data_IF_325466421301
#
_entry.id   IF_325466421301
#
_cell.length_a   1.000
_cell.length_b   1.000
_cell.length_c   1.000
_cell.angle_alpha   90.00
_cell.angle_beta   90.00
_cell.angle_gamma   90.00
#
_symmetry.space_group_name_H-M   'P 1'
#
loop_
_entity.id
_entity.type
_entity.pdbx_description
1 polymer ?
#
# COMPACT_ATOMS: atom_id res chain seq x y z
N UNK A 1 -47.71 -0.37 1.10
CA UNK A 1 -47.04 0.72 0.96
C UNK A 1 -45.71 0.20 1.26
N UNK A 2 -44.42 0.48 0.37
CA UNK A 2 -42.89 -0.21 0.38
C UNK A 2 -42.16 1.11 1.12
N UNK A 3 -42.04 0.73 2.35
CA UNK A 3 -41.10 1.45 2.90
C UNK A 3 -39.99 1.93 2.93
N UNK A 4 -39.82 2.75 2.22
CA UNK A 4 -38.18 3.10 2.13
C UNK A 4 -37.24 4.19 3.09
N UNK A 5 -36.25 3.65 3.25
CA UNK A 5 -35.64 3.71 4.84
C UNK A 5 -34.28 5.45 4.18
N UNK A 6 -34.99 5.97 3.98
CA UNK A 6 -33.26 7.08 3.55
C UNK A 6 -32.59 7.65 4.60
N UNK A 7 -31.36 7.29 4.42
CA UNK A 7 -30.18 7.56 5.23
C UNK A 7 -29.22 8.04 4.59
N UNK A 8 -28.97 9.08 5.10
CA UNK A 8 -27.53 10.22 4.02
C UNK A 8 -26.07 9.45 4.06
N UNK A 9 -26.12 9.34 5.69
CA UNK A 9 -24.78 8.54 6.02
C UNK A 9 -25.00 7.26 6.85
N UNK A 10 -24.53 5.82 6.71
CA UNK A 10 -23.93 5.47 8.07
C UNK A 10 -22.39 5.20 8.35
N UNK A 11 -22.60 4.89 9.77
CA UNK A 11 -21.31 5.13 10.31
C UNK A 11 -21.10 4.05 11.23
N UNK A 12 -19.68 3.29 11.56
CA UNK A 12 -19.77 2.51 12.36
C UNK A 12 -19.88 3.29 13.94
N UNK A 13 -19.34 2.74 14.98
CA UNK A 13 -19.28 3.30 16.34
C UNK A 13 -18.71 3.77 17.23
N UNK A 14 -17.11 4.07 15.88
CA UNK A 14 -16.69 5.16 16.31
C UNK A 14 -16.55 6.26 15.45
N UNK A 15 -17.93 6.05 14.60
CA UNK A 15 -18.19 7.48 13.79
C UNK A 15 -17.06 7.50 12.71
N UNK A 16 -16.89 6.27 12.07
CA UNK A 16 -16.18 6.07 10.84
C UNK A 16 -17.13 5.67 9.73
N UNK A 17 -17.03 7.20 8.42
CA UNK A 17 -18.43 6.59 7.60
C UNK A 17 -18.14 5.48 6.79
N UNK A 18 -19.27 4.67 7.04
CA UNK A 18 -19.18 3.18 6.39
C UNK A 18 -20.05 3.96 5.00
N UNK A 19 -20.82 3.95 4.73
CA UNK A 19 -21.59 4.58 3.38
C UNK A 19 -22.01 6.36 3.45
N UNK A 20 -21.99 6.86 2.38
CA UNK A 20 -22.43 8.22 1.79
C UNK A 20 -23.24 8.22 0.95
N UNK A 21 -24.07 9.00 0.60
CA UNK A 21 -24.89 9.84 -0.14
C UNK A 21 -23.92 11.09 -0.72
N UNK A 22 -23.02 10.77 -1.68
CA UNK A 22 -22.81 11.95 -2.95
C UNK A 22 -23.54 12.07 -3.70
N UNK A 23 -23.69 13.15 -4.16
CA UNK A 23 -24.20 14.18 -5.02
C UNK A 23 -24.47 13.49 -6.58
N UNK A 24 -24.49 12.31 -6.84
CA UNK A 24 -23.71 11.25 -8.08
C UNK A 24 -24.84 9.77 -7.86
N UNK A 25 -25.49 9.28 -7.23
CA UNK A 25 -25.52 7.97 -6.94
C UNK A 25 -25.62 7.64 -5.26
N UNK A 26 -25.94 6.37 -5.26
CA UNK A 26 -25.87 5.55 -3.87
C UNK A 26 -24.70 4.28 -4.60
N UNK A 27 -23.69 4.68 -3.80
CA UNK A 27 -22.74 3.65 -4.52
C UNK A 27 -22.15 3.31 -2.75
N UNK A 28 -21.81 2.46 -2.72
CA UNK A 28 -20.59 1.83 -1.28
C UNK A 28 -19.61 2.51 -1.43
N UNK A 29 -19.52 3.42 -0.74
CA UNK A 29 -18.03 4.48 -1.01
C UNK A 29 -16.87 3.64 0.61
N UNK A 30 -16.78 3.25 0.20
CA UNK A 30 -15.04 1.95 1.13
C UNK A 30 -14.56 3.67 1.93
N UNK A 31 -14.45 3.36 3.05
CA UNK A 31 -13.47 4.72 3.28
C UNK A 31 -12.41 5.52 3.02
N UNK A 32 -12.45 6.27 3.12
CA UNK A 32 -11.44 7.37 2.23
C UNK A 32 -10.81 8.10 3.10
N UNK A 33 -9.73 7.84 2.74
CA UNK A 33 -8.35 7.75 3.48
C UNK A 33 -7.61 9.75 2.85
N UNK A 34 -8.26 10.65 3.56
CA UNK A 34 -7.38 12.22 3.40
C UNK A 34 -6.12 12.48 3.62
N UNK A 35 -5.44 13.53 3.28
CA UNK A 35 -4.57 14.10 3.40
C UNK A 35 -4.79 14.08 5.33
N UNK A 36 -6.00 14.56 5.54
CA UNK A 36 -5.75 15.22 7.16
C UNK A 36 -6.23 13.77 7.54
N UNK A 37 -6.47 12.84 7.25
CA UNK A 37 -7.04 11.47 8.02
C UNK A 37 -6.87 10.10 7.26
N UNK A 38 -5.58 9.50 7.01
CA UNK A 38 -4.90 9.14 6.17
C UNK A 38 -4.80 7.57 6.81
N UNK A 39 -5.13 6.74 6.21
CA UNK A 39 -4.86 5.37 7.00
C UNK A 39 -3.30 5.39 7.37
N UNK A 40 -3.47 4.70 8.83
CA UNK A 40 -1.60 4.86 9.48
C UNK A 40 -1.18 3.44 9.54
N UNK A 41 0.07 3.09 9.07
CA UNK A 41 0.63 2.03 9.28
C UNK A 41 1.87 2.57 10.19
N UNK A 42 1.54 1.82 11.55
CA UNK A 42 3.05 1.66 12.64
C UNK A 42 4.07 0.90 11.70
N UNK A 43 5.25 1.73 12.30
CA UNK A 43 6.41 1.26 11.45
C UNK A 43 7.46 1.34 12.65
N UNK A 44 8.32 -0.06 13.15
CA UNK A 44 9.37 -0.24 14.01
C UNK A 44 10.51 -0.75 13.04
N UNK A 45 11.60 -0.80 14.14
CA UNK A 45 12.68 -1.40 13.16
C UNK A 45 13.27 -2.64 14.34
N UNK A 46 13.47 -3.64 13.75
CA UNK A 46 14.00 -4.87 14.45
C UNK A 46 14.82 -5.87 14.39
N UNK A 47 15.71 -6.68 14.26
CA UNK A 47 16.39 -7.52 13.95
C UNK A 47 15.43 -8.62 12.94
N UNK A 48 15.86 -8.99 11.43
CA UNK A 48 15.12 -9.60 10.72
C UNK A 48 15.32 -11.30 11.38
N UNK A 49 14.12 -12.04 11.23
CA UNK A 49 14.29 -13.30 11.65
C UNK A 49 13.84 -14.36 10.21
N UNK A 50 14.13 -15.42 10.38
CA UNK A 50 14.12 -16.84 9.01
C UNK A 50 12.48 -15.90 8.08
N UNK A 51 12.07 -15.80 8.92
CA UNK A 51 10.70 -15.11 8.09
C UNK A 51 10.68 -13.61 6.81
N UNK A 52 11.94 -13.19 6.76
CA UNK A 52 11.80 -12.10 5.93
C UNK A 52 12.39 -12.64 4.95
N UNK A 53 12.25 -12.46 3.59
CA UNK A 53 12.68 -12.35 2.69
C UNK A 53 13.98 -12.05 2.39
N UNK A 54 14.22 -11.09 2.89
CA UNK A 54 16.18 -10.35 3.19
C UNK A 54 16.61 -11.20 4.16
N UNK A 55 16.34 -12.35 5.12
CA UNK A 55 16.86 -12.58 5.91
C UNK A 55 18.75 -13.04 5.47
N UNK A 56 19.28 -12.39 5.91
CA UNK A 56 20.94 -12.82 5.68
C UNK A 56 21.49 -11.90 4.51
N UNK A 57 20.94 -11.47 4.22
CA UNK A 57 21.00 -9.94 3.01
C UNK A 57 20.77 -8.21 3.95
N UNK A 58 21.75 -7.96 3.13
CA UNK A 58 21.79 -6.30 3.40
C UNK A 58 21.83 -5.82 4.81
N UNK A 59 21.01 -5.27 5.27
CA UNK A 59 20.85 -4.85 6.64
C UNK A 59 20.45 -6.10 7.57
N UNK A 60 21.01 -6.77 8.94
CA UNK A 60 20.55 -7.53 10.11
C UNK A 60 19.03 -6.57 10.30
N UNK A 61 18.89 -5.67 10.06
CA UNK A 61 17.70 -5.23 10.56
C UNK A 61 16.56 -4.67 9.58
N UNK A 62 15.34 -5.36 9.62
CA UNK A 62 13.60 -4.65 8.84
C UNK A 62 13.08 -4.37 9.53
N UNK A 63 12.10 -3.61 8.64
CA UNK A 63 10.95 -2.96 9.37
C UNK A 63 9.60 -3.95 9.49
N UNK A 64 9.16 -3.72 10.63
CA UNK A 64 7.77 -3.88 10.58
C UNK A 64 6.81 -3.32 10.91
N UNK A 65 5.67 -3.64 9.66
CA UNK A 65 4.66 -2.88 9.95
C UNK A 65 3.70 -3.35 10.25
N UNK A 66 2.81 -2.25 11.37
CA UNK A 66 2.17 -3.16 12.10
C UNK A 66 2.26 -4.30 12.68
N UNK A 67 3.24 -4.38 13.01
CA UNK A 67 4.21 -5.57 13.57
C UNK A 67 4.23 -6.82 12.44
N UNK A 68 3.76 -6.56 11.44
CA UNK A 68 4.39 -7.35 10.73
C UNK A 68 5.39 -7.45 10.09
N UNK A 69 6.39 -8.67 10.29
CA UNK A 69 8.19 -8.16 9.26
C UNK A 69 7.94 -8.01 8.18
N UNK A 70 8.76 -6.60 7.54
CA UNK A 70 8.70 -6.86 5.89
C UNK A 70 7.25 -7.10 5.04
N UNK A 71 6.39 -6.98 5.29
CA UNK A 71 5.22 -7.58 4.44
C UNK A 71 5.33 -6.43 3.45
N UNK A 72 4.27 -7.45 2.69
CA UNK A 72 4.36 -6.94 0.88
C UNK A 72 3.17 -5.70 1.43
N UNK A 73 2.30 -4.35 1.37
CA UNK A 73 1.76 -3.53 1.44
C UNK A 73 1.04 -3.71 0.17
N UNK A 74 -0.46 -3.82 -0.20
CA UNK A 74 -1.32 -3.00 -0.98
C UNK A 74 -2.32 -1.71 -0.76
N UNK A 75 -1.74 -1.24 -1.40
CA UNK A 75 -2.35 0.31 -1.44
C UNK A 75 -3.01 0.20 -2.73
N UNK A 76 -4.70 0.91 -2.63
CA UNK A 76 -5.52 1.13 -3.51
C UNK A 76 -5.84 2.99 -3.79
N UNK A 77 -6.06 3.56 -4.59
CA UNK A 77 -6.38 4.62 -5.24
C UNK A 77 -6.71 4.76 -6.53
N UNK A 78 -8.20 5.91 -7.22
CA UNK A 78 -8.24 5.54 -8.46
C UNK A 78 -8.89 7.20 -9.04
N UNK A 79 -8.66 7.50 -8.25
CA UNK A 79 -9.36 9.17 -8.81
C UNK A 79 -7.83 10.05 -8.44
N UNK A 80 -6.80 10.75 -9.74
CA UNK A 80 -6.35 11.97 -9.42
C UNK A 80 -6.59 13.12 -8.37
N UNK A 81 -7.93 13.32 -8.83
CA UNK A 81 -8.80 14.47 -8.02
C UNK A 81 -9.02 14.28 -6.14
N UNK A 82 -8.73 13.06 -6.22
CA UNK A 82 -9.52 12.22 -4.82
C UNK A 82 -8.37 11.15 -4.22
N UNK A 83 -7.10 11.41 -4.13
CA UNK A 83 -5.99 10.15 -4.40
C UNK A 83 -6.42 9.64 -2.44
N UNK A 84 -5.80 8.24 -2.38
CA UNK A 84 -5.94 8.09 -0.85
C UNK A 84 -4.74 8.22 -0.36
N UNK A 85 -4.64 8.99 0.95
CA UNK A 85 -3.18 8.61 2.16
C UNK A 85 -3.12 8.05 2.88
N UNK A 86 -2.11 7.41 2.67
CA UNK A 86 -1.63 6.09 3.60
C UNK A 86 0.20 6.92 4.13
N UNK A 87 0.25 7.05 5.62
CA UNK A 87 1.06 7.30 6.36
C UNK A 87 1.76 6.04 7.29
N UNK A 88 2.83 6.28 7.30
CA UNK A 88 3.81 5.28 7.34
C UNK A 88 4.62 6.10 9.11
N UNK A 89 4.22 5.92 9.84
CA UNK A 89 4.08 6.30 11.20
C UNK A 89 5.68 6.01 11.78
N UNK A 90 6.57 6.94 11.93
CA UNK A 90 8.21 6.36 11.45
C UNK A 90 8.47 7.01 13.66
N UNK A 91 7.09 7.31 14.75
CA UNK A 91 7.59 8.00 15.40
C UNK A 91 8.34 7.04 16.49
N UNK A 92 7.78 5.43 16.59
CA UNK A 92 8.92 5.03 17.60
C UNK A 92 10.27 5.09 17.58
N UNK A 93 10.93 4.80 18.75
CA UNK A 93 12.20 5.26 18.36
C UNK A 93 13.26 3.94 18.06
N UNK A 94 13.14 2.51 17.63
CA UNK A 94 13.39 2.26 16.57
C UNK A 94 13.85 2.98 15.44
N UNK A 95 13.18 3.54 14.85
CA UNK A 95 13.26 4.25 13.47
C UNK A 95 14.12 5.52 13.40
N UNK A 96 14.97 5.14 14.70
CA UNK A 96 16.31 6.33 14.54
C UNK A 96 17.29 5.60 13.88
N UNK A 97 17.72 6.68 12.84
CA UNK A 97 18.60 5.97 11.45
C UNK A 97 17.68 5.55 10.46
N UNK A 98 16.37 5.52 10.43
CA UNK A 98 16.16 4.64 9.01
C UNK A 98 14.87 5.39 8.87
N UNK A 99 14.76 6.17 7.81
CA UNK A 99 14.24 7.08 6.99
C UNK A 99 13.87 6.47 5.95
N UNK A 100 12.08 5.41 6.05
CA UNK A 100 11.22 4.84 5.07
C UNK A 100 10.97 6.03 3.87
N UNK A 101 11.21 5.44 2.45
CA UNK A 101 11.14 6.07 1.67
C UNK A 101 10.42 4.79 0.11
N UNK A 102 9.85 5.45 -0.52
CA UNK A 102 9.74 4.53 -1.21
C UNK A 102 10.66 4.78 -3.31
N UNK A 103 10.72 3.59 -3.42
CA UNK A 103 12.08 3.59 -4.95
C UNK A 103 10.85 2.79 -5.96
N UNK A 104 11.20 3.54 -7.10
CA UNK A 104 10.57 2.48 -8.59
C UNK A 104 11.28 1.12 -8.66
N UNK A 105 12.53 0.53 -8.13
CA UNK A 105 13.39 -0.49 -8.02
C UNK A 105 13.81 -0.78 -6.72
N UNK A 106 13.77 -2.36 -6.46
CA UNK A 106 14.14 -2.95 -5.99
C UNK A 106 15.93 -2.42 -5.05
N UNK A 107 16.76 -1.96 -6.03
CA UNK A 107 18.16 -1.93 -5.83
C UNK A 107 18.27 -0.48 -5.06
N UNK A 108 16.80 0.22 -4.69
CA UNK A 108 16.80 1.50 -4.68
C UNK A 108 17.85 3.12 -5.82
N UNK A 109 18.09 2.51 -6.72
CA UNK A 109 18.91 3.59 -7.30
C UNK A 109 17.97 4.62 -8.19
N UNK A 110 16.41 4.49 -8.03
CA UNK A 110 15.55 5.89 -8.29
C UNK A 110 14.47 5.63 -6.99
N UNK A 111 14.36 6.80 -6.02
CA UNK A 111 13.31 7.48 -5.30
C UNK A 111 11.94 7.91 -6.08
N UNK A 112 11.00 7.02 -5.62
CA UNK A 112 9.89 7.91 -5.94
C UNK A 112 9.20 8.86 -5.19
N UNK A 113 8.95 9.95 -5.58
CA UNK A 113 8.61 11.31 -4.89
C UNK A 113 7.20 11.73 -4.83
N UNK A 114 6.78 11.61 -6.29
CA UNK A 114 5.13 11.96 -6.50
C UNK A 114 4.59 11.54 -5.53
N UNK A 115 3.78 12.30 -5.19
CA UNK A 115 2.76 12.37 -3.97
C UNK A 115 2.97 12.02 -2.53
N UNK A 116 4.70 11.85 -2.70
CA UNK A 116 5.17 11.54 -1.53
C UNK A 116 5.75 12.95 -0.27
N UNK A 117 5.30 12.80 0.66
CA UNK A 117 5.84 13.44 1.83
C UNK A 117 6.51 13.17 2.94
N UNK A 118 7.28 13.71 3.44
CA UNK A 118 8.22 13.20 4.97
C UNK A 118 8.46 14.02 5.64
N UNK A 119 8.71 14.05 7.16
CA UNK A 119 8.71 15.02 8.07
C UNK A 119 10.25 15.62 8.07
N UNK A 120 11.13 14.67 7.19
CA UNK A 120 12.69 14.86 6.89
C UNK A 120 13.62 14.69 8.00
N UNK A 121 14.21 15.44 8.66
CA UNK A 121 14.85 15.70 10.33
C UNK A 121 14.23 17.07 11.34
N UNK A 122 13.05 17.24 10.53
CA UNK A 122 12.01 18.03 11.69
C UNK A 122 10.64 17.69 11.73
N UNK A 123 10.41 16.90 12.48
CA UNK A 123 10.99 15.62 13.43
C UNK A 123 11.78 14.12 12.39
N UNK A 124 12.86 13.87 12.92
CA UNK A 124 13.63 13.20 12.12
C UNK A 124 12.76 11.57 12.62
N UNK A 125 13.10 10.28 11.97
CA UNK A 125 12.82 8.89 11.89
C UNK A 125 13.02 9.08 13.39
N UNK A 126 12.02 7.81 14.18
CA UNK A 126 12.67 7.42 15.34
C UNK A 126 12.22 8.94 17.11
N UNK A 127 11.43 10.22 16.35
CA UNK A 127 10.88 11.25 17.23
C UNK A 127 9.39 11.01 16.96
N UNK A 128 8.81 11.20 18.09
CA UNK A 128 7.22 11.79 17.92
C UNK A 128 7.23 13.11 16.97
N UNK A 129 5.63 12.51 16.36
CA UNK A 129 5.78 12.83 14.68
C UNK A 129 6.30 12.64 13.62
N UNK A 130 7.46 11.85 13.44
CA UNK A 130 7.98 11.34 12.22
C UNK A 130 7.08 10.83 11.28
N UNK A 131 6.87 10.73 10.37
CA UNK A 131 6.67 9.87 9.20
C UNK A 131 6.92 9.99 7.75
N UNK A 132 6.72 8.93 6.90
CA UNK A 132 6.27 9.56 5.77
C UNK A 132 4.88 8.95 4.90
N UNK A 133 4.41 9.44 4.41
CA UNK A 133 3.01 9.91 3.71
C UNK A 133 2.92 9.68 2.10
N UNK A 134 2.52 8.78 1.10
CA UNK A 134 1.97 8.59 0.38
C UNK A 134 0.69 9.08 -0.31
N UNK A 135 0.44 10.42 -1.31
CA UNK A 135 -1.42 10.38 -2.21
C UNK A 135 -1.11 9.07 -3.37
N UNK A 136 -2.20 7.80 -3.55
CA UNK A 136 -2.05 7.15 -4.10
C UNK A 136 -3.15 7.51 -5.15
N UNK A 137 -3.21 7.22 -6.57
CA UNK A 137 -4.09 7.51 -7.15
C UNK A 137 -3.55 6.57 -8.45
N UNK A 138 -4.81 6.64 -9.56
CA UNK A 138 -4.75 5.99 -10.86
C UNK A 138 -3.02 5.73 -11.60
N UNK A 139 -2.43 7.13 -11.12
CA UNK A 139 -1.06 7.34 -11.70
C UNK A 139 0.21 6.89 -10.80
N UNK A 140 -0.36 6.45 -9.87
CA UNK A 140 0.67 5.62 -9.01
C UNK A 140 1.34 4.63 -9.91
N UNK A 141 2.76 4.06 -9.50
CA UNK A 141 2.86 2.97 -10.34
C UNK A 141 2.87 1.66 -9.51
N UNK A 142 1.99 0.56 -10.15
CA UNK A 142 1.80 -0.26 -9.54
C UNK A 142 2.71 -1.15 -8.60
N UNK A 143 4.00 -1.36 -9.17
CA UNK A 143 4.61 -1.89 -7.93
C UNK A 143 5.70 -0.29 -7.70
N UNK A 144 6.05 -0.48 -6.08
CA UNK A 144 6.72 0.29 -5.72
C UNK A 144 7.34 -0.32 -5.03
N UNK A 145 8.95 0.21 -3.99
CA UNK A 145 9.71 -0.62 -3.01
C UNK A 145 9.70 0.09 -2.05
N UNK A 146 9.24 -0.07 -0.55
CA UNK A 146 9.34 0.96 0.32
C UNK A 146 11.05 0.29 1.47
N UNK A 147 11.72 1.21 1.45
CA UNK A 147 12.46 0.75 2.02
C UNK A 147 13.35 1.86 2.56
N UNK A 148 14.78 1.28 3.21
CA UNK A 148 15.28 2.78 4.51
C UNK A 148 16.27 3.69 3.23
N UNK A 149 16.61 4.97 3.54
CA UNK A 149 17.37 5.35 2.55
C UNK A 149 18.87 5.23 3.11
N UNK A 150 19.04 4.90 3.91
CA UNK A 150 20.68 4.53 4.67
C UNK A 150 20.96 3.22 4.48
N UNK A 151 20.00 2.13 4.66
CA UNK A 151 19.94 0.93 4.40
C UNK A 151 19.62 0.13 3.30
N UNK A 152 20.23 -1.03 2.86
CA UNK A 152 19.44 -2.18 2.01
C UNK A 152 18.72 -3.11 2.51
N UNK A 153 17.84 -3.58 1.72
CA UNK A 153 17.31 -5.20 1.92
C UNK A 153 16.20 -4.78 3.18
N UNK A 154 15.58 -3.60 4.12
CA UNK A 154 14.95 -3.71 4.99
C UNK A 154 13.31 -3.52 5.07
N UNK A 155 13.07 -3.46 3.78
CA UNK A 155 11.58 -3.48 3.67
C UNK A 155 10.87 -4.34 2.25
N UNK A 156 10.30 -3.81 1.67
CA UNK A 156 9.50 -5.04 0.16
C UNK A 156 8.72 -3.98 -0.24
N UNK A 157 7.76 -4.95 -1.03
CA UNK A 157 6.78 -4.35 -2.44
C UNK A 157 5.82 -3.65 -2.02
N UNK A 158 5.45 -2.78 -2.35
CA UNK A 158 3.87 -1.85 -2.16
C UNK A 158 3.62 -2.07 -4.05
N UNK A 159 2.43 -2.77 -3.51
CA UNK A 159 1.38 -3.26 -4.95
C UNK A 159 0.13 -2.03 -4.85
N UNK A 160 0.03 -1.55 -5.88
CA UNK A 160 -0.99 -0.57 -6.15
C UNK A 160 -2.05 -1.11 -7.20
N UNK A 161 -3.60 -1.35 -6.41
CA UNK A 161 -4.44 -1.21 -7.14
C UNK A 161 -3.74 -2.76 -7.90
N UNK A 162 -3.53 -3.77 -7.45
CA UNK A 162 -3.02 -4.78 -7.91
C UNK A 162 -3.60 -5.85 -8.90
N UNK A 163 -3.23 -6.23 -9.87
CA UNK A 163 -4.14 -7.25 -11.15
C UNK A 163 -3.01 -8.00 -10.79
N UNK A 164 -2.23 -8.55 -9.95
CA UNK A 164 -0.84 -9.87 -10.14
C UNK A 164 -1.51 -10.57 -8.53
N UNK A 165 -1.49 -11.69 -9.22
CA UNK A 165 -2.00 -12.87 -8.08
C UNK A 165 -0.37 -13.54 -7.29
N UNK A 166 -0.42 -12.93 -6.08
CA UNK A 166 0.13 -13.18 -5.62
C UNK A 166 0.86 -14.79 -4.76
N UNK A 167 0.99 -15.12 -5.33
CA UNK A 167 1.64 -16.81 -5.57
C UNK A 167 3.09 -17.07 -5.29
N UNK A 168 3.86 -16.15 -4.49
CA UNK A 168 5.43 -16.19 -5.11
C UNK A 168 5.84 -16.01 -5.84
N UNK A 169 5.11 -15.74 -7.25
CA UNK A 169 5.52 -15.71 -8.44
C UNK A 169 4.25 -14.59 -8.97
N UNK A 170 5.06 -13.21 -9.22
CA UNK A 170 4.20 -12.19 -9.47
C UNK A 170 3.21 -12.64 -10.61
N UNK A 171 2.33 -12.90 -10.68
CA UNK A 171 1.65 -13.09 -12.29
C UNK A 171 0.37 -12.05 -12.12
N UNK A 172 0.81 -11.50 -13.36
CA UNK A 172 -0.23 -10.39 -14.12
C UNK A 172 -2.06 -11.25 -14.45
N UNK A 173 -2.66 -10.38 -13.57
CA UNK A 173 -4.25 -11.09 -14.32
C UNK A 173 -4.18 -10.36 -15.32
N UNK A 174 -5.71 -10.73 -16.30
CA UNK A 174 -6.47 -10.11 -17.11
C UNK A 174 -7.10 -9.07 -16.46
N UNK A 175 -7.64 -8.10 -17.47
CA UNK A 175 -8.22 -7.38 -16.97
C UNK A 175 -9.43 -7.67 -17.38
N UNK A 176 -10.24 -8.34 -18.21
CA UNK A 176 -11.59 -8.44 -18.66
C UNK A 176 -11.82 -10.14 -17.86
N UNK A 177 -12.73 -10.29 -17.72
CA UNK A 177 -13.10 -11.62 -17.77
C UNK A 177 -13.17 -12.93 -18.53
N UNK A 178 -13.29 -13.88 -18.99
CA UNK A 178 -13.43 -14.49 -19.87
C UNK A 178 -14.51 -15.32 -20.11
N UNK A 179 -14.77 -16.04 -21.07
CA UNK A 179 -15.77 -16.58 -21.83
C UNK A 179 -15.94 -17.57 -21.52
N UNK A 180 -17.86 -18.55 -21.21
CA UNK A 180 -17.66 -19.22 -20.56
C UNK A 180 -16.97 -20.92 -21.61
N UNK A 181 -16.27 -21.92 -20.70
CA UNK A 181 -15.25 -22.58 -21.61
C UNK A 181 -13.80 -22.37 -21.28
N UNK A 182 -13.26 -20.95 -21.55
CA UNK A 182 -12.23 -20.38 -21.67
C UNK A 182 -11.51 -21.09 -20.20
N UNK A 183 -9.92 -21.49 -20.27
CA UNK A 183 -9.37 -21.70 -19.09
C UNK A 183 -8.46 -20.54 -18.95
N UNK A 184 -8.06 -20.17 -17.60
CA UNK A 184 -6.95 -19.55 -17.18
C UNK A 184 -5.71 -20.04 -17.39
N UNK A 185 -5.05 -19.12 -18.43
CA UNK A 185 -3.66 -20.53 -18.97
C UNK A 185 -2.46 -18.83 -18.82
N UNK A 186 -1.03 -19.48 -18.51
CA UNK A 186 0.29 -18.34 -17.95
C UNK A 186 1.17 -18.65 -19.80
N UNK A 187 1.18 -17.37 -20.31
CA UNK A 187 2.47 -17.34 -21.23
C UNK A 187 3.52 -17.90 -20.39
N UNK A 188 3.68 -18.16 -19.35
CA UNK A 188 5.43 -18.78 -18.74
C UNK A 188 6.30 -17.53 -18.76
N UNK A 189 5.99 -16.12 -18.65
CA UNK A 189 6.17 -14.72 -18.68
C UNK A 189 5.79 -13.75 -17.39
N UNK A 190 5.40 -14.35 -16.58
CA UNK A 190 4.09 -13.79 -15.62
C UNK A 190 2.58 -13.40 -15.77
N UNK A 191 2.73 -13.21 -17.08
CA UNK A 191 1.06 -12.95 -17.63
C UNK A 191 0.01 -14.41 -18.10
N UNK A 192 -0.54 -13.72 -17.23
CA UNK A 192 -1.79 -14.95 -17.03
C UNK A 192 -3.36 -14.37 -18.34
N UNK A 193 -4.10 -15.00 -19.35
CA UNK A 193 -5.06 -14.78 -20.35
C UNK A 193 -5.85 -15.92 -20.34
N UNK A 194 -7.25 -15.82 -20.77
CA UNK A 194 -8.04 -16.72 -20.85
C UNK A 194 -7.86 -17.04 -22.26
N UNK A 195 -8.00 -18.53 -22.55
CA UNK A 195 -7.86 -19.25 -23.49
C UNK A 195 -8.49 -19.98 -23.81
N UNK A 196 -9.13 -21.12 -25.14
CA UNK A 196 -10.08 -22.18 -25.16
C UNK A 196 -9.02 -23.39 -24.72
N UNK A 197 -10.09 -24.10 -23.99
CA UNK A 197 -9.36 -25.19 -23.64
C UNK A 197 -8.94 -26.14 -24.98
#
# INVERSE_FOLDING_TARGET
MSSILKVDTIQDQDGNLIISKDSGGAGFQGKYYSSSAPLVYEVKVAAKTADSPYFGVGSSLGYYINGIQTPIIELKGQDTSKPYYYRFDQSDSSNSGHPLRFYVDAAKTTEYTTGVTNTGNSPAPGNSGAYTQIAVDKTTPNVLFYQCSNHGNMGNYVLHNSTHLNTGVFLKMPTTDGTNGQALTTNGSGVLSFADG
#
